data_IF_175063029734
#
_entry.id   IF_175063029734
#
_cell.length_a   1.000
_cell.length_b   1.000
_cell.length_c   1.000
_cell.angle_alpha   90.00
_cell.angle_beta   90.00
_cell.angle_gamma   90.00
#
_symmetry.space_group_name_H-M   'P 1'
#
loop_
_entity.id
_entity.type
_entity.pdbx_description
1 polymer ?
#
# COMPACT_ATOMS: atom_id res chain seq x y z
N UNK A 1 14.84 -7.94 -21.89
CA UNK A 1 13.84 -8.36 -23.07
C UNK A 1 13.64 -6.75 -23.62
N UNK A 2 13.37 -5.52 -23.69
CA UNK A 2 13.41 -4.36 -24.25
C UNK A 2 14.28 -4.47 -24.64
N UNK A 3 15.95 -3.99 -24.04
CA UNK A 3 16.84 -4.02 -24.74
C UNK A 3 17.77 -4.74 -25.46
N UNK A 4 17.05 -6.29 -25.86
CA UNK A 4 17.30 -7.10 -27.09
C UNK A 4 16.54 -6.78 -27.85
N UNK A 5 14.94 -6.68 -27.92
CA UNK A 5 14.32 -6.03 -29.16
C UNK A 5 14.55 -4.39 -29.68
N UNK A 6 15.17 -3.52 -28.88
CA UNK A 6 15.56 -2.42 -29.40
C UNK A 6 16.72 -2.66 -30.24
N UNK A 7 17.73 -3.03 -29.74
CA UNK A 7 19.13 -4.17 -30.44
C UNK A 7 18.50 -4.41 -31.68
N UNK A 8 17.99 -5.70 -31.89
CA UNK A 8 17.45 -6.22 -32.88
C UNK A 8 16.23 -5.44 -33.98
N UNK A 9 15.71 -4.31 -33.56
CA UNK A 9 14.80 -3.57 -34.46
C UNK A 9 15.85 -2.61 -35.28
N UNK A 10 16.81 -1.84 -34.40
CA UNK A 10 18.02 -1.09 -35.46
C UNK A 10 18.81 -1.98 -35.93
N UNK A 11 19.29 -2.91 -36.06
CA UNK A 11 19.74 -3.78 -36.73
C UNK A 11 18.98 -4.22 -38.28
N UNK A 12 17.63 -4.47 -38.30
CA UNK A 12 16.87 -4.92 -38.91
C UNK A 12 16.73 -3.74 -39.70
N UNK A 13 16.16 -2.28 -39.67
CA UNK A 13 16.09 -1.10 -39.95
C UNK A 13 17.51 -0.69 -40.63
N UNK A 14 18.65 -1.07 -40.32
CA UNK A 14 20.24 -0.97 -40.86
C UNK A 14 20.36 -2.15 -42.24
N UNK A 15 19.71 -3.14 -42.01
CA UNK A 15 20.07 -3.79 -43.20
C UNK A 15 18.93 -3.78 -44.19
N UNK A 16 17.84 -2.97 -44.00
CA UNK A 16 16.54 -3.22 -44.76
C UNK A 16 17.39 -1.82 -45.48
N UNK A 17 18.13 -0.93 -45.21
CA UNK A 17 18.48 0.39 -45.62
C UNK A 17 19.71 -0.33 -46.50
N UNK A 18 20.93 -1.09 -45.97
CA UNK A 18 21.95 -1.63 -47.03
C UNK A 18 20.94 -2.57 -48.25
N UNK A 19 20.29 -3.20 -47.64
CA UNK A 19 19.39 -4.11 -49.22
C UNK A 19 19.22 -3.18 -49.86
N UNK A 20 18.44 -2.05 -49.71
CA UNK A 20 17.74 -0.82 -50.94
C UNK A 20 18.62 -0.23 -51.58
N UNK A 21 20.18 -0.19 -50.87
CA UNK A 21 21.44 0.91 -51.54
C UNK A 21 22.15 -0.21 -52.14
N UNK A 22 22.08 -1.67 -51.86
CA UNK A 22 22.44 -2.70 -52.89
C UNK A 22 21.84 -2.45 -53.99
N UNK A 23 20.31 -2.95 -54.29
CA UNK A 23 19.41 -2.84 -54.89
C UNK A 23 19.28 -1.99 -56.05
N UNK A 24 19.77 -0.81 -55.34
CA UNK A 24 19.70 0.39 -56.39
C UNK A 24 21.15 0.49 -57.33
N UNK A 25 22.26 0.17 -56.41
CA UNK A 25 23.42 -0.01 -57.05
C UNK A 25 23.74 -1.41 -58.35
N UNK A 26 22.56 -2.26 -58.07
CA UNK A 26 22.55 -3.27 -58.91
C UNK A 26 21.45 -3.06 -60.01
N UNK A 27 21.03 -1.74 -60.02
CA UNK A 27 19.98 -1.47 -61.39
C UNK A 27 18.38 -2.10 -61.44
N UNK A 28 18.51 -3.00 -60.42
CA UNK A 28 17.18 -3.61 -59.83
C UNK A 28 16.28 -2.45 -59.33
N UNK A 29 16.51 -1.69 -58.60
CA UNK A 29 15.26 -0.82 -58.25
C UNK A 29 15.97 0.77 -58.54
N UNK A 30 14.89 1.49 -58.81
CA UNK A 30 15.09 2.73 -59.38
C UNK A 30 15.23 3.62 -58.38
N UNK A 31 15.95 5.09 -58.28
CA UNK A 31 16.48 5.80 -57.16
C UNK A 31 14.62 6.30 -56.53
N UNK A 32 13.81 6.37 -56.92
CA UNK A 32 12.20 6.63 -55.86
C UNK A 32 11.79 5.39 -55.19
N UNK A 33 12.07 4.56 -55.83
CA UNK A 33 11.94 3.51 -54.90
C UNK A 33 12.76 3.12 -53.75
N UNK A 34 14.15 3.48 -53.88
CA UNK A 34 14.90 3.30 -52.83
C UNK A 34 14.72 4.41 -51.98
N UNK A 35 14.50 5.39 -52.20
CA UNK A 35 14.46 6.68 -51.28
C UNK A 35 13.15 6.28 -50.67
N UNK A 36 11.90 5.94 -50.97
CA UNK A 36 11.04 5.33 -50.45
C UNK A 36 11.24 4.20 -49.21
N UNK A 37 11.92 3.28 -49.46
CA UNK A 37 12.04 2.21 -48.71
C UNK A 37 13.21 2.73 -48.01
N UNK A 38 13.44 3.48 -48.08
CA UNK A 38 14.28 4.01 -46.70
C UNK A 38 14.14 5.05 -45.74
N UNK A 39 12.94 5.96 -46.44
CA UNK A 39 11.95 6.60 -45.40
C UNK A 39 11.00 5.97 -44.73
N UNK A 40 10.12 5.17 -45.74
CA UNK A 40 9.37 3.74 -44.75
C UNK A 40 10.43 3.14 -43.79
N UNK A 41 11.42 2.68 -44.41
CA UNK A 41 12.12 1.93 -42.67
C UNK A 41 12.38 2.65 -41.71
N UNK A 42 12.61 4.30 -41.75
CA UNK A 42 12.52 5.36 -40.32
C UNK A 42 11.71 5.36 -39.91
N UNK A 43 10.34 5.33 -40.62
CA UNK A 43 8.91 5.45 -39.97
C UNK A 43 8.64 4.50 -38.77
N UNK A 44 8.79 2.91 -40.06
CA UNK A 44 8.39 2.11 -39.34
C UNK A 44 8.99 1.23 -37.82
N UNK A 45 10.24 1.55 -38.17
CA UNK A 45 11.58 1.13 -37.11
C UNK A 45 10.91 2.54 -35.71
N UNK A 46 10.09 3.54 -35.99
CA UNK A 46 10.33 4.24 -35.25
C UNK A 46 9.28 4.38 -34.28
N UNK A 47 7.86 4.02 -35.16
CA UNK A 47 6.95 3.39 -34.72
C UNK A 47 6.91 2.19 -34.00
N UNK A 48 7.51 1.38 -34.20
CA UNK A 48 7.65 -0.10 -33.46
C UNK A 48 8.72 0.04 -32.04
N UNK A 49 9.61 1.13 -31.83
CA UNK A 49 10.31 1.43 -30.50
C UNK A 49 9.13 2.18 -30.14
N UNK A 50 8.01 3.14 -30.45
CA UNK A 50 7.00 3.62 -29.37
C UNK A 50 6.19 2.58 -29.33
N UNK A 51 5.29 1.56 -29.74
CA UNK A 51 4.91 0.59 -29.59
C UNK A 51 5.67 0.08 -28.18
N UNK A 52 6.66 -0.44 -27.57
CA UNK A 52 7.40 -0.62 -26.79
C UNK A 52 7.43 -0.12 -25.42
N UNK A 53 7.41 1.03 -25.63
CA UNK A 53 7.18 1.92 -24.48
C UNK A 53 5.94 2.19 -24.11
N UNK A 54 4.94 2.16 -24.97
CA UNK A 54 3.63 2.02 -24.67
C UNK A 54 3.54 0.92 -23.42
N UNK A 55 3.77 -0.41 -24.23
CA UNK A 55 3.81 -1.51 -23.55
C UNK A 55 4.32 -1.46 -21.97
N UNK A 56 5.52 -0.69 -21.43
CA UNK A 56 5.96 -0.34 -20.41
C UNK A 56 5.63 0.97 -19.03
N UNK A 57 4.49 1.55 -20.06
CA UNK A 57 3.49 2.35 -19.70
C UNK A 57 2.64 1.97 -18.65
N UNK A 58 1.64 0.96 -19.81
CA UNK A 58 0.77 0.25 -19.38
C UNK A 58 1.13 -0.45 -18.31
N UNK A 59 1.84 -1.44 -18.14
CA UNK A 59 2.37 -2.35 -16.86
C UNK A 59 3.06 -0.95 -15.36
N UNK A 60 3.15 -0.13 -15.93
CA UNK A 60 3.03 1.06 -14.54
C UNK A 60 2.28 1.18 -14.36
N UNK A 61 0.99 1.83 -15.03
CA UNK A 61 -0.79 1.63 -14.54
C UNK A 61 -0.93 0.49 -13.92
N UNK A 62 -1.01 -0.54 -14.40
CA UNK A 62 -1.44 -1.75 -13.66
C UNK A 62 -0.82 -2.05 -12.12
N UNK A 63 0.30 -2.02 -12.14
CA UNK A 63 1.09 -1.47 -10.44
C UNK A 63 0.24 -0.79 -9.87
N UNK A 64 0.48 0.59 -10.16
CA UNK A 64 -0.35 1.58 -9.83
C UNK A 64 -1.88 1.32 -8.99
N UNK A 65 -2.48 0.60 -9.91
CA UNK A 65 -4.01 0.51 -9.97
C UNK A 65 -3.86 -0.45 -8.94
N UNK A 66 -3.22 -1.48 -8.71
CA UNK A 66 -3.16 -2.72 -7.92
C UNK A 66 -2.68 -2.12 -6.82
N UNK A 67 -2.19 -1.23 -6.35
CA UNK A 67 -1.47 -1.18 -4.88
C UNK A 67 -2.67 -0.06 -4.91
N UNK A 68 -3.36 0.94 -5.51
CA UNK A 68 -4.56 1.50 -5.15
C UNK A 68 -5.40 0.67 -4.47
N UNK A 69 -5.68 -0.23 -5.40
CA UNK A 69 -6.83 -1.50 -5.16
C UNK A 69 -6.93 -2.24 -3.62
N UNK A 70 -5.39 -2.58 -3.46
CA UNK A 70 -5.38 -2.73 -2.26
C UNK A 70 -5.32 -2.05 -0.99
N UNK A 71 -5.07 -1.11 -1.33
CA UNK A 71 -5.31 0.02 0.03
C UNK A 71 -7.10 0.24 -0.01
N UNK A 72 -7.77 0.41 -1.18
CA UNK A 72 -8.97 0.60 -1.15
C UNK A 72 -10.22 -0.51 -0.42
N UNK A 73 -9.24 -1.89 -0.37
CA UNK A 73 -9.96 -3.57 -0.18
C UNK A 73 -9.72 -3.36 1.28
N UNK A 74 -8.61 -2.49 1.99
CA UNK A 74 -8.54 -2.52 3.69
C UNK A 74 -9.85 -2.32 3.91
N UNK A 75 -10.49 -3.33 5.03
CA UNK A 75 -11.93 -3.37 5.32
C UNK A 75 -11.44 -2.12 6.67
N UNK A 76 -12.25 -0.76 6.51
CA UNK A 76 -12.34 -0.17 7.93
C UNK A 76 -12.97 -0.65 8.91
N UNK A 77 -11.86 -0.27 10.24
CA UNK A 77 -12.61 -0.69 11.34
C UNK A 77 -14.03 -0.25 11.68
N UNK A 78 -14.86 -0.87 11.99
CA UNK A 78 -16.31 -1.42 12.74
C UNK A 78 -16.09 0.15 13.87
N UNK A 79 -16.43 1.63 13.08
CA UNK A 79 -16.35 2.67 14.00
C UNK A 79 -17.65 2.99 14.03
N UNK A 80 -18.66 2.24 13.67
CA UNK A 80 -20.27 2.57 13.99
C UNK A 80 -20.53 1.81 15.35
N UNK A 81 -21.11 2.77 16.30
CA UNK A 81 -21.36 2.35 17.27
C UNK A 81 -22.60 3.55 18.49
N UNK A 82 -22.89 2.88 19.51
CA UNK A 82 -23.84 4.17 20.33
C UNK A 82 -23.07 5.21 20.54
N UNK A 83 -23.39 6.13 20.54
CA UNK A 83 -23.15 7.64 21.36
C UNK A 83 -23.40 7.69 22.58
N UNK A 84 -21.97 7.03 23.36
CA UNK A 84 -22.44 6.88 24.90
C UNK A 84 -21.59 8.01 25.46
N UNK A 85 -21.79 8.36 26.92
CA UNK A 85 -20.85 8.51 27.65
C UNK A 85 -21.05 7.77 28.86
N UNK A 86 -19.76 7.44 29.41
CA UNK A 86 -19.38 6.64 30.61
C UNK A 86 -19.80 6.60 31.74
N UNK A 87 -20.62 6.30 32.83
CA UNK A 87 -21.08 7.26 33.64
C UNK A 87 -19.24 6.93 34.76
N UNK A 88 -18.60 6.02 34.56
CA UNK A 88 -17.60 5.77 35.45
C UNK A 88 -16.09 5.62 34.55
N UNK A 89 -14.93 6.16 34.72
CA UNK A 89 -13.87 6.61 33.93
C UNK A 89 -13.07 4.88 34.35
N UNK A 90 -13.33 4.01 34.84
CA UNK A 90 -12.50 3.31 35.17
C UNK A 90 -12.23 2.37 33.16
N UNK A 91 -11.08 1.65 33.45
CA UNK A 91 -10.51 0.91 32.40
C UNK A 91 -10.25 -0.44 32.72
N UNK A 92 -10.56 -1.31 32.32
CA UNK A 92 -10.45 -3.18 32.27
C UNK A 92 -10.65 -3.75 31.14
N UNK A 93 -9.29 -4.48 31.31
CA UNK A 93 -9.25 -5.20 30.02
C UNK A 93 -9.02 -6.33 31.02
N UNK A 94 -9.64 -7.56 29.72
CA UNK A 94 -10.15 -8.71 30.88
C UNK A 94 -9.34 -9.95 29.63
N UNK A 95 -8.68 -10.42 29.68
CA UNK A 95 -8.25 -11.90 28.89
C UNK A 95 -7.69 -11.31 27.36
N UNK A 96 -6.80 -10.17 27.33
CA UNK A 96 -6.53 -9.57 25.92
C UNK A 96 -5.58 -10.47 25.37
N UNK A 97 -5.55 -10.83 24.20
CA UNK A 97 -4.79 -11.08 23.00
C UNK A 97 -4.41 -9.97 22.04
N UNK A 98 -3.19 -9.89 21.84
CA UNK A 98 -3.24 -9.06 20.41
C UNK A 98 -2.25 -9.28 19.87
N UNK A 99 -1.94 -9.32 18.13
CA UNK A 99 -0.87 -9.43 17.16
C UNK A 99 -0.69 -8.11 16.22
N UNK A 100 0.10 -7.68 15.94
CA UNK A 100 0.42 -6.71 14.86
C UNK A 100 0.56 -7.69 13.27
N UNK A 101 -0.18 -7.98 12.10
CA UNK A 101 0.05 -8.85 11.95
C UNK A 101 -0.01 -10.72 12.18
N UNK A 102 1.08 -11.10 12.31
CA UNK A 102 1.68 -12.62 12.70
C UNK A 102 2.56 -13.16 14.10
N UNK A 103 2.45 -11.15 13.98
CA UNK A 103 4.18 -11.15 15.53
C UNK A 103 2.88 -10.83 17.12
N UNK A 104 2.49 -12.08 17.83
CA UNK A 104 1.83 -11.74 19.12
C UNK A 104 2.50 -10.64 19.94
N UNK A 105 2.01 -9.37 20.61
CA UNK A 105 2.27 -8.63 20.92
C UNK A 105 1.93 -8.69 22.98
N UNK A 106 0.48 -8.89 22.94
CA UNK A 106 0.11 -9.11 24.01
C UNK A 106 -0.36 -10.54 24.05
N UNK A 107 -0.24 -11.32 25.30
CA UNK A 107 -1.11 -12.53 25.47
C UNK A 107 -1.62 -12.54 27.04
N UNK A 108 -2.84 -13.10 26.95
CA UNK A 108 -3.74 -12.77 27.74
C UNK A 108 -3.75 -12.24 29.29
N UNK A 109 -3.84 -10.76 28.43
CA UNK A 109 -3.34 -9.37 29.34
C UNK A 109 -4.82 -8.94 30.20
N UNK A 110 -4.86 -8.94 31.99
CA UNK A 110 -5.58 -8.71 32.52
C UNK A 110 -5.28 -7.65 33.35
N UNK A 111 -6.17 -6.43 33.68
CA UNK A 111 -6.01 -5.23 34.18
C UNK A 111 -6.85 -4.24 34.33
N UNK A 112 -7.06 -3.65 35.51
CA UNK A 112 -8.30 -3.00 35.81
C UNK A 112 -7.11 -1.81 36.63
N UNK A 113 -7.58 -0.32 35.73
CA UNK A 113 -6.95 0.85 36.20
C UNK A 113 -8.96 1.82 36.94
N UNK A 114 -8.65 1.74 38.24
CA UNK A 114 -9.55 2.76 38.36
C UNK A 114 -9.97 4.05 38.54
N UNK A 115 -11.22 4.66 38.28
CA UNK A 115 -10.96 6.22 38.11
C UNK A 115 -10.20 6.84 38.78
N UNK A 116 -9.78 8.34 38.69
CA UNK A 116 -9.24 9.13 39.63
C UNK A 116 -7.84 8.62 39.93
N UNK A 117 -7.20 7.37 39.35
CA UNK A 117 -5.88 6.69 39.97
C UNK A 117 -4.59 7.39 38.96
N UNK A 118 -3.35 7.21 39.13
CA UNK A 118 -2.48 7.37 38.51
C UNK A 118 -1.27 5.80 38.45
N UNK A 119 -1.56 4.95 37.38
CA UNK A 119 -1.20 4.03 36.81
C UNK A 119 -0.08 4.08 36.27
N UNK A 120 1.49 3.76 36.29
CA UNK A 120 2.65 3.31 35.57
C UNK A 120 2.68 1.93 34.97
N UNK A 121 2.78 2.09 33.71
CA UNK A 121 3.18 0.36 33.30
C UNK A 121 4.50 0.35 32.51
N UNK A 122 5.19 -0.39 33.39
CA UNK A 122 6.73 -0.92 33.23
C UNK A 122 7.15 -1.47 32.37
N UNK A 123 8.10 -1.78 31.86
CA UNK A 123 8.56 -2.67 31.32
C UNK A 123 9.61 -2.63 30.01
N UNK A 124 10.76 -3.52 29.58
CA UNK A 124 11.40 -3.84 28.79
C UNK A 124 11.01 -3.21 27.05
N UNK A 125 11.70 -2.37 26.46
CA UNK A 125 11.71 -2.06 24.97
C UNK A 125 10.91 -3.21 24.37
N UNK A 126 9.65 -2.63 23.46
CA UNK A 126 9.01 -3.67 22.75
C UNK A 126 8.51 -4.85 23.58
N UNK A 127 7.90 -4.51 24.73
CA UNK A 127 7.01 -5.34 25.93
C UNK A 127 5.67 -5.34 25.43
N UNK A 128 5.17 -4.28 24.65
CA UNK A 128 3.55 -3.68 24.28
C UNK A 128 3.16 -2.49 24.80
N UNK A 129 4.07 -2.30 25.67
CA UNK A 129 2.98 -0.75 26.39
C UNK A 129 2.54 0.26 25.82
N UNK A 130 2.96 0.66 24.86
CA UNK A 130 2.59 1.11 23.53
C UNK A 130 1.19 0.71 23.26
N UNK A 131 0.93 -0.77 22.74
CA UNK A 131 0.08 -1.21 22.26
C UNK A 131 -1.06 -0.97 23.02
N UNK A 132 -1.13 -1.69 24.48
CA UNK A 132 -1.33 -1.67 25.29
C UNK A 132 -2.40 -0.37 25.16
N UNK A 133 -1.49 0.94 25.53
CA UNK A 133 -2.42 2.12 26.01
C UNK A 133 -3.73 2.53 24.49
N UNK A 134 -3.00 2.13 23.08
CA UNK A 134 -3.50 2.42 22.20
C UNK A 134 -4.72 1.23 21.98
N UNK A 135 -4.58 0.31 22.53
CA UNK A 135 -5.90 -0.88 22.63
C UNK A 135 -6.96 -0.21 23.63
N UNK A 136 -6.49 0.64 24.60
CA UNK A 136 -7.62 1.20 25.51
C UNK A 136 -8.57 2.03 24.86
N UNK A 137 -7.92 3.11 23.69
CA UNK A 137 -8.45 3.78 23.18
C UNK A 137 -8.77 3.72 21.83
N UNK A 138 -9.55 2.14 21.27
CA UNK A 138 -9.64 1.85 20.63
C UNK A 138 -9.11 1.68 18.80
N UNK A 139 -7.46 2.52 18.69
CA UNK A 139 -7.12 2.76 17.72
C UNK A 139 -6.87 0.79 16.68
N UNK A 140 -7.02 0.07 17.91
CA UNK A 140 -6.86 -1.07 17.30
C UNK A 140 -8.06 -2.17 18.23
N UNK A 141 -8.57 -3.27 17.53
CA UNK A 141 -9.82 -3.92 18.24
C UNK A 141 -8.80 -5.32 18.58
N UNK A 142 -9.00 -5.15 20.03
CA UNK A 142 -8.92 -7.21 20.22
C UNK A 142 -9.02 -8.34 19.69
N UNK A 143 -8.20 -8.85 19.42
CA UNK A 143 -7.72 -10.29 18.81
C UNK A 143 -8.89 -11.03 19.77
N UNK A 144 -8.40 -10.96 20.98
CA UNK A 144 -9.03 -11.80 21.95
C UNK A 144 -9.98 -11.33 23.53
N UNK A 145 -10.54 -11.50 24.25
CA UNK A 145 -10.90 -10.73 25.48
C UNK A 145 -11.50 -9.83 24.79
N UNK A 146 -11.58 -8.38 26.13
CA UNK A 146 -12.10 -7.26 25.83
C UNK A 146 -11.56 -6.14 26.78
N UNK A 147 -11.43 -5.13 26.26
CA UNK A 147 -11.40 -3.54 26.69
C UNK A 147 -12.59 -2.87 26.97
N UNK A 148 -12.83 -2.30 28.30
CA UNK A 148 -14.43 -2.04 28.52
C UNK A 148 -13.95 -0.46 29.68
N UNK A 149 -14.74 0.40 29.06
CA UNK A 149 -13.91 1.94 30.02
C UNK A 149 -15.95 1.90 30.68
N UNK A 150 -15.74 2.44 31.84
CA UNK A 150 -16.88 2.26 32.52
C UNK A 150 -17.82 0.89 32.68
N UNK A 151 -17.41 -0.25 32.53
CA UNK A 151 -18.17 -1.07 32.55
C UNK A 151 -18.65 -1.80 31.11
N UNK A 152 -18.53 -1.18 29.71
CA UNK A 152 -18.76 -1.21 28.51
C UNK A 152 -17.93 -1.53 27.77
N UNK A 153 -17.88 -2.31 26.87
CA UNK A 153 -16.72 -2.44 25.97
C UNK A 153 -16.49 -1.23 25.12
N UNK A 154 -15.49 -1.42 24.76
CA UNK A 154 -14.83 0.05 23.85
C UNK A 154 -15.70 0.25 22.40
N UNK A 155 -15.96 -1.24 21.93
CA UNK A 155 -16.71 -1.68 20.66
C UNK A 155 -18.00 -1.01 20.22
N UNK A 156 -18.90 -0.71 21.67
CA UNK A 156 -19.85 -0.59 21.84
C UNK A 156 -20.46 1.05 21.89
N UNK A 157 -19.17 2.21 21.38
CA UNK A 157 -19.29 3.08 21.20
C UNK A 157 -19.02 3.54 20.37
N UNK A 158 -19.70 4.87 19.43
CA UNK A 158 -19.04 5.65 18.83
C UNK A 158 -17.90 5.87 18.71
N UNK A 159 -16.96 6.06 17.52
CA UNK A 159 -15.76 6.34 17.71
C UNK A 159 -15.56 7.86 18.49
N UNK A 160 -16.36 8.57 17.81
CA UNK A 160 -16.18 9.71 18.20
C UNK A 160 -16.30 10.20 19.87
N UNK A 161 -17.59 9.24 20.24
CA UNK A 161 -18.13 9.35 22.08
C UNK A 161 -16.50 8.96 22.82
N UNK A 162 -16.10 7.68 22.72
CA UNK A 162 -15.28 7.07 22.84
C UNK A 162 -13.89 7.58 23.19
N UNK A 163 -13.55 8.42 22.11
CA UNK A 163 -12.07 9.36 22.04
C UNK A 163 -12.21 10.80 22.45
N UNK A 164 -13.06 11.01 22.91
CA UNK A 164 -13.52 12.39 23.43
C UNK A 164 -13.09 12.14 25.07
N UNK A 165 -12.96 10.79 25.58
CA UNK A 165 -12.50 10.25 26.95
C UNK A 165 -11.09 10.20 27.23
N UNK A 166 -10.57 10.05 26.07
CA UNK A 166 -9.19 10.11 26.14
C UNK A 166 -8.28 11.43 25.56
N UNK A 167 -7.05 11.24 26.23
CA UNK A 167 -5.83 12.30 26.06
C UNK A 167 -4.96 11.90 25.99
N UNK A 168 -3.96 11.91 24.81
CA UNK A 168 -2.84 11.40 24.40
C UNK A 168 -1.56 12.74 24.16
N UNK A 169 -0.14 12.25 25.21
CA UNK A 169 1.08 12.54 24.79
C UNK A 169 1.90 11.61 24.31
N UNK A 170 1.95 12.30 22.93
CA UNK A 170 3.25 11.32 22.00
C UNK A 170 4.69 11.68 22.67
N UNK A 171 5.52 10.83 22.39
CA UNK A 171 7.12 10.84 22.42
C UNK A 171 7.58 11.63 21.48
N UNK A 172 7.34 12.02 20.62
CA UNK A 172 7.80 12.68 19.23
C UNK A 172 6.05 13.55 18.65
N UNK A 173 6.38 14.67 19.03
CA UNK A 173 5.33 15.68 18.55
C UNK A 173 6.12 15.94 16.94
#
# INVERSE_FOLDING_TARGET
YMLAQFVVNKLTGVAVCAAAIVFYFSGTMELTNCLLMLICSFILFEQLDSAGSFSALFRSIDIGVDKASAILRVEPMDIDGEELSPEREDITLSHVDFSYDSKPILHDVSLTIPEKTTVAIVGPSGSGKTTLCNLMARFWDVQGGSVRLGGRDVREYSYDSLIRNFSFVFQRV
#
